data_IF_209751989856
#
_entry.id   IF_209751989856
#
_cell.length_a   1.000
_cell.length_b   1.000
_cell.length_c   1.000
_cell.angle_alpha   90.00
_cell.angle_beta   90.00
_cell.angle_gamma   90.00
#
_symmetry.space_group_name_H-M   'P 1'
#
loop_
_entity.id
_entity.type
_entity.pdbx_description
1 polymer ?
#
# COMPACT_ATOMS: atom_id res chain seq x y z
N UNK A 1 -18.91 14.79 69.81
CA UNK A 1 -18.00 13.57 70.84
C UNK A 1 -17.33 12.72 69.35
N UNK A 2 -16.34 12.98 69.44
CA UNK A 2 -15.14 12.32 68.56
C UNK A 2 -15.26 10.87 68.71
N UNK A 3 -16.40 10.27 67.92
CA UNK A 3 -15.80 8.57 67.80
C UNK A 3 -14.84 8.24 67.09
N UNK A 4 -14.23 7.38 68.41
CA UNK A 4 -12.93 6.99 68.01
C UNK A 4 -12.83 5.97 66.96
N UNK A 5 -11.84 6.30 66.26
CA UNK A 5 -12.26 5.23 65.00
C UNK A 5 -11.16 3.94 65.66
N UNK A 6 -11.66 3.30 65.39
CA UNK A 6 -11.23 1.47 65.35
C UNK A 6 -10.16 1.90 64.48
N UNK A 7 -8.12 1.64 65.11
CA UNK A 7 -7.41 1.89 63.87
C UNK A 7 -7.22 0.59 63.10
N UNK A 8 -8.14 -0.95 63.50
CA UNK A 8 -7.77 -1.96 62.78
C UNK A 8 -8.85 -2.45 61.88
N UNK A 9 -9.37 -0.85 61.34
CA UNK A 9 -10.44 -0.83 60.55
C UNK A 9 -9.71 0.00 58.76
N UNK A 10 -9.78 -0.45 57.81
CA UNK A 10 -9.71 0.74 56.87
C UNK A 10 -10.26 1.86 56.75
N UNK A 11 -10.18 3.26 55.92
CA UNK A 11 -10.60 4.34 55.83
C UNK A 11 -11.91 3.87 55.80
N UNK A 12 -12.52 4.92 55.89
CA UNK A 12 -14.15 5.02 55.58
C UNK A 12 -15.30 3.94 56.37
N UNK A 13 -14.40 2.89 56.56
CA UNK A 13 -15.37 1.83 57.39
C UNK A 13 -15.15 1.97 58.91
N UNK A 14 -16.83 1.72 59.17
CA UNK A 14 -17.10 1.31 60.90
C UNK A 14 -17.96 0.72 61.43
N UNK A 15 -17.41 -0.24 62.44
CA UNK A 15 -18.11 -1.63 63.03
C UNK A 15 -19.07 -0.69 63.84
N UNK A 16 -20.79 -0.68 63.71
CA UNK A 16 -22.03 -0.29 64.32
C UNK A 16 -22.24 -1.62 65.55
N UNK A 17 -21.82 -1.12 67.04
CA UNK A 17 -22.08 -2.34 68.13
C UNK A 17 -23.96 -2.23 68.07
N UNK A 18 -24.27 -1.57 68.39
CA UNK A 18 -26.19 -2.04 68.43
C UNK A 18 -26.09 -2.13 67.07
N UNK A 19 -26.08 -2.59 66.20
CA UNK A 19 -26.97 -3.09 64.80
C UNK A 19 -25.78 -4.43 64.20
N UNK A 20 -24.55 -4.89 64.99
CA UNK A 20 -23.92 -5.91 64.96
C UNK A 20 -23.67 -6.18 63.22
N UNK A 21 -23.01 -4.75 62.56
CA UNK A 21 -23.15 -4.80 61.03
C UNK A 21 -21.92 -3.62 61.08
N UNK A 22 -21.05 -3.78 59.69
CA UNK A 22 -20.21 -2.79 59.02
C UNK A 22 -20.97 -1.62 58.56
N UNK A 23 -20.27 -0.69 58.63
CA UNK A 23 -20.99 0.75 57.81
C UNK A 23 -20.04 1.44 57.14
N UNK A 24 -19.78 1.44 55.37
CA UNK A 24 -18.52 2.37 55.24
C UNK A 24 -19.27 3.31 54.47
N UNK A 25 -18.39 4.63 54.76
CA UNK A 25 -18.93 6.03 54.68
C UNK A 25 -18.13 6.56 53.26
N UNK A 26 -19.10 6.85 52.31
CA UNK A 26 -18.50 7.43 51.47
C UNK A 26 -18.46 8.81 51.52
N UNK A 27 -16.83 9.07 51.21
CA UNK A 27 -15.86 10.31 51.83
C UNK A 27 -16.11 11.79 50.60
N UNK A 28 -17.00 11.09 49.41
CA UNK A 28 -17.68 12.26 48.12
C UNK A 28 -18.50 12.61 48.79
N UNK A 29 -19.72 11.81 49.32
CA UNK A 29 -21.16 12.02 48.97
C UNK A 29 -21.66 12.13 50.62
N UNK A 30 -20.77 11.93 51.56
CA UNK A 30 -21.16 11.52 52.59
C UNK A 30 -21.94 10.51 53.13
N UNK A 31 -22.77 9.92 52.07
CA UNK A 31 -23.74 8.81 52.27
C UNK A 31 -22.98 7.74 52.98
N UNK A 32 -23.69 7.10 54.54
CA UNK A 32 -23.41 5.81 54.99
C UNK A 32 -24.15 4.32 53.89
N UNK A 33 -23.22 3.81 53.69
CA UNK A 33 -23.73 2.14 53.12
C UNK A 33 -24.04 1.27 54.23
N UNK A 34 -24.70 0.38 54.78
CA UNK A 34 -24.45 -1.04 55.65
C UNK A 34 -24.14 -1.91 54.50
N UNK A 35 -22.97 -2.80 55.26
CA UNK A 35 -22.68 -3.76 54.50
C UNK A 35 -23.39 -5.22 54.94
N UNK A 36 -24.61 -5.16 55.91
CA UNK A 36 -25.45 -6.26 56.28
C UNK A 36 -24.18 -7.12 57.15
N UNK A 37 -24.45 -8.51 57.05
CA UNK A 37 -24.23 -9.56 57.86
C UNK A 37 -22.90 -9.95 57.20
N UNK A 38 -21.53 -9.45 57.26
CA UNK A 38 -20.30 -10.18 56.42
C UNK A 38 -19.16 -10.13 58.07
N UNK A 39 -18.72 -11.26 57.68
CA UNK A 39 -17.53 -11.43 58.55
C UNK A 39 -16.76 -10.53 58.43
N UNK A 40 -15.58 -9.89 59.22
CA UNK A 40 -14.81 -8.31 59.42
C UNK A 40 -13.63 -8.74 58.51
N UNK A 41 -13.47 -9.86 58.02
CA UNK A 41 -12.69 -10.06 56.83
C UNK A 41 -13.00 -9.61 55.75
N UNK A 42 -14.21 -9.78 55.43
CA UNK A 42 -14.90 -9.47 54.13
C UNK A 42 -15.58 -8.02 53.69
N UNK A 43 -15.82 -7.84 54.53
CA UNK A 43 -16.21 -6.03 55.35
C UNK A 43 -14.79 -5.25 54.80
N UNK A 44 -13.46 -5.76 55.01
CA UNK A 44 -12.65 -5.19 55.38
C UNK A 44 -12.00 -5.20 54.10
N UNK A 45 -12.28 -6.46 53.22
CA UNK A 45 -11.45 -6.43 51.84
C UNK A 45 -12.75 -5.56 50.94
N UNK A 46 -13.92 -5.83 50.79
CA UNK A 46 -14.86 -4.68 50.36
C UNK A 46 -14.23 -3.39 50.65
N UNK A 47 -13.96 -2.70 51.36
CA UNK A 47 -13.80 -1.57 52.10
C UNK A 47 -12.93 -1.06 51.71
N UNK A 48 -11.73 -1.53 51.55
CA UNK A 48 -10.09 -1.36 50.61
C UNK A 48 -10.45 -1.23 49.19
N UNK A 49 -11.43 -2.12 48.68
CA UNK A 49 -11.84 -2.14 47.44
C UNK A 49 -12.74 -1.10 47.06
N UNK A 50 -13.35 -0.47 47.42
CA UNK A 50 -14.35 1.28 47.02
C UNK A 50 -13.37 2.22 48.00
N UNK A 51 -12.23 2.19 48.72
CA UNK A 51 -11.53 3.31 49.19
C UNK A 51 -10.65 3.52 47.93
N UNK A 52 -9.95 2.19 47.56
CA UNK A 52 -9.34 2.44 46.37
C UNK A 52 -10.15 2.68 44.47
N UNK A 53 -11.32 2.52 44.74
CA UNK A 53 -12.00 2.81 43.63
C UNK A 53 -12.18 4.35 43.47
N UNK A 54 -12.54 5.04 44.69
CA UNK A 54 -12.61 6.33 44.47
C UNK A 54 -10.93 7.07 44.79
N UNK A 55 -10.49 6.63 45.27
CA UNK A 55 -9.02 7.15 45.13
C UNK A 55 -8.43 7.21 43.78
N UNK A 56 -9.27 6.88 42.79
CA UNK A 56 -8.99 7.12 41.17
C UNK A 56 -7.79 8.03 40.38
N UNK A 57 -6.93 8.45 41.05
CA UNK A 57 -5.86 8.93 40.10
C UNK A 57 -4.52 8.08 40.85
N UNK A 58 -4.92 7.15 41.18
CA UNK A 58 -3.50 6.32 41.25
C UNK A 58 -4.12 4.68 40.75
N UNK A 59 -3.38 4.56 39.57
CA UNK A 59 -3.31 2.87 39.03
C UNK A 59 -2.15 2.41 39.58
N UNK A 60 -2.17 1.77 40.78
CA UNK A 60 -1.37 0.94 41.09
C UNK A 60 -1.21 -0.35 40.17
N UNK A 61 -0.64 -0.63 39.18
CA UNK A 61 0.66 -1.70 38.43
C UNK A 61 -0.31 -2.60 39.25
N UNK A 62 -0.87 -3.59 39.20
CA UNK A 62 -1.51 -4.73 40.39
C UNK A 62 -0.57 -5.93 39.97
N UNK A 63 -0.12 -6.65 41.18
CA UNK A 63 0.22 -7.66 41.22
C UNK A 63 -0.43 -8.87 39.88
N UNK A 64 -1.63 -8.61 40.40
CA UNK A 64 -2.33 -9.30 39.20
C UNK A 64 -1.96 -9.14 37.35
N UNK A 65 -1.66 -7.66 37.43
CA UNK A 65 -0.96 -7.25 35.76
C UNK A 65 0.35 -7.82 35.55
N UNK A 66 1.25 -7.82 37.28
CA UNK A 66 2.72 -8.23 37.03
C UNK A 66 2.44 -9.70 36.79
N UNK A 67 1.67 -10.59 37.12
CA UNK A 67 1.43 -12.13 36.67
C UNK A 67 0.79 -12.16 35.57
N UNK A 68 0.07 -11.42 35.28
CA UNK A 68 -0.36 -11.58 33.66
C UNK A 68 1.05 -11.23 32.52
N UNK A 69 1.68 -10.00 33.13
CA UNK A 69 2.41 -9.47 32.27
C UNK A 69 4.07 -10.34 31.62
N UNK A 70 4.08 -11.24 31.88
CA UNK A 70 5.29 -12.11 31.60
C UNK A 70 5.10 -12.78 29.81
N UNK A 71 4.35 -12.01 29.12
CA UNK A 71 4.87 -12.59 28.11
C UNK A 71 3.80 -11.08 26.91
N UNK A 72 4.20 -10.10 27.34
CA UNK A 72 3.57 -8.79 26.57
C UNK A 72 4.18 -8.74 24.94
N UNK A 73 3.51 -9.94 24.62
CA UNK A 73 3.83 -9.97 23.17
C UNK A 73 3.58 -8.64 21.96
N UNK A 74 4.06 -8.17 21.75
CA UNK A 74 3.86 -6.47 21.18
C UNK A 74 3.77 -6.88 19.60
N UNK A 75 3.34 -5.53 19.06
CA UNK A 75 3.33 -5.54 17.18
C UNK A 75 4.64 -5.62 17.32
N UNK A 76 5.86 -5.15 17.59
CA UNK A 76 7.12 -5.14 17.05
C UNK A 76 7.35 -6.98 17.17
N UNK A 77 7.40 -7.49 18.00
CA UNK A 77 7.48 -9.14 18.03
C UNK A 77 6.58 -9.56 17.08
N UNK A 78 5.77 -9.26 16.81
CA UNK A 78 4.30 -9.87 16.01
C UNK A 78 5.39 -9.14 14.77
N UNK A 79 5.57 -8.24 14.05
CA UNK A 79 6.54 -7.89 12.75
C UNK A 79 7.04 -8.58 12.48
N UNK A 80 8.11 -9.11 13.58
CA UNK A 80 9.08 -9.56 13.00
C UNK A 80 9.18 -11.46 12.66
N UNK A 81 7.96 -12.05 13.73
CA UNK A 81 7.23 -13.08 13.22
C UNK A 81 6.96 -13.27 11.74
N UNK A 82 6.55 -12.19 11.66
CA UNK A 82 5.13 -11.75 10.26
C UNK A 82 6.41 -11.44 9.29
N UNK A 83 7.25 -11.08 8.96
CA UNK A 83 8.59 -11.21 8.22
C UNK A 83 8.97 -12.30 7.93
N UNK A 84 8.64 -13.48 8.82
CA UNK A 84 9.44 -14.22 8.79
C UNK A 84 8.09 -15.22 7.68
N UNK A 85 7.17 -15.21 8.00
CA UNK A 85 5.86 -15.49 7.63
C UNK A 85 5.82 -15.17 5.32
N UNK A 86 5.90 -13.51 5.51
CA UNK A 86 5.52 -13.60 4.22
C UNK A 86 7.33 -13.73 3.20
N UNK A 87 8.41 -14.11 3.79
CA UNK A 87 9.33 -14.62 3.07
C UNK A 87 9.06 -16.43 2.48
N UNK A 88 7.97 -16.90 3.40
CA UNK A 88 7.71 -18.30 2.85
C UNK A 88 6.63 -18.16 1.89
N UNK A 89 6.06 -16.72 1.16
CA UNK A 89 5.18 -16.63 0.94
C UNK A 89 5.48 -16.33 -0.92
N UNK A 90 6.89 -16.55 -1.35
CA UNK A 90 7.44 -16.64 -2.37
C UNK A 90 7.03 -15.15 -3.40
N UNK A 91 6.99 -14.08 -2.64
CA UNK A 91 6.20 -13.12 -3.68
C UNK A 91 7.97 -12.40 -4.60
N UNK A 92 7.25 -11.45 -5.13
CA UNK A 92 8.48 -11.22 -6.11
C UNK A 92 9.12 -9.82 -5.43
N UNK A 93 10.41 -10.04 -5.61
CA UNK A 93 11.78 -9.15 -5.20
C UNK A 93 10.76 -7.58 -4.52
N UNK A 94 9.81 -7.15 -5.60
CA UNK A 94 9.57 -5.44 -5.54
C UNK A 94 8.41 -5.47 -4.70
N UNK A 95 7.52 -6.34 -4.75
CA UNK A 95 6.70 -7.17 -4.01
C UNK A 95 6.97 -6.76 -2.31
N UNK A 96 7.72 -7.90 -2.05
CA UNK A 96 8.88 -7.74 -0.76
C UNK A 96 9.09 -6.44 -0.32
N UNK A 97 10.12 -5.53 -1.17
CA UNK A 97 10.28 -4.31 -0.62
C UNK A 97 9.24 -3.80 -0.66
N UNK A 98 8.40 -3.36 -1.56
CA UNK A 98 7.51 -2.69 -0.46
C UNK A 98 6.31 -3.26 0.38
N UNK A 99 6.48 -4.36 0.89
CA UNK A 99 5.96 -4.83 2.06
C UNK A 99 6.85 -4.30 3.29
N UNK A 100 7.77 -4.33 3.05
CA UNK A 100 9.04 -4.36 4.43
C UNK A 100 9.17 -2.83 4.72
N UNK A 101 9.09 -1.87 3.60
CA UNK A 101 8.95 -0.65 3.83
C UNK A 101 7.81 -0.21 4.59
N UNK A 102 6.51 -0.61 4.29
CA UNK A 102 5.14 -0.49 4.97
C UNK A 102 5.87 -0.88 6.75
N UNK A 103 6.19 -2.47 6.76
CA UNK A 103 6.04 -3.08 8.07
C UNK A 103 7.52 -1.96 8.87
N UNK A 104 8.03 -1.39 9.03
CA UNK A 104 8.81 -0.65 8.94
C UNK A 104 8.03 0.78 9.56
N UNK A 105 7.41 1.22 8.68
CA UNK A 105 6.59 2.33 8.89
C UNK A 105 5.62 2.00 10.41
N UNK A 106 4.98 0.75 10.14
CA UNK A 106 3.89 0.27 10.87
C UNK A 106 4.88 0.08 12.63
N UNK A 107 6.06 -0.53 12.31
CA UNK A 107 6.94 -0.43 13.46
C UNK A 107 7.21 0.63 14.01
N UNK A 108 7.58 1.42 13.35
CA UNK A 108 8.27 2.95 13.74
C UNK A 108 7.14 3.61 14.49
N UNK A 109 6.06 3.21 14.51
CA UNK A 109 4.48 4.07 14.72
C UNK A 109 3.83 3.42 16.00
N UNK A 110 3.59 1.71 15.89
CA UNK A 110 2.35 1.55 16.19
C UNK A 110 3.82 0.18 17.37
N UNK A 111 4.92 -0.39 17.37
CA UNK A 111 5.80 -1.22 17.82
C UNK A 111 5.87 -1.18 18.85
N UNK A 112 5.69 -0.49 19.70
CA UNK A 112 5.46 -0.62 20.99
C UNK A 112 4.00 -1.02 21.96
N UNK A 113 2.93 -0.80 21.27
CA UNK A 113 1.74 -1.40 21.47
C UNK A 113 1.74 -2.61 21.55
N UNK A 114 0.86 -3.64 22.73
CA UNK A 114 0.45 -4.67 23.14
C UNK A 114 -0.04 -5.20 21.79
N UNK A 115 0.02 -6.21 21.12
CA UNK A 115 -0.56 -6.92 19.71
C UNK A 115 -2.15 -6.79 20.53
N UNK A 116 -2.54 -7.64 21.30
CA UNK A 116 -3.55 -7.80 21.82
C UNK A 116 -4.86 -6.77 22.77
N UNK A 117 -4.35 -5.36 22.25
CA UNK A 117 -4.79 -4.29 22.81
C UNK A 117 -4.43 -3.22 21.85
N UNK A 118 -4.08 -3.98 20.28
CA UNK A 118 -4.39 -2.50 19.45
C UNK A 118 -6.34 -2.92 18.97
N UNK A 119 -6.78 -1.93 19.43
CA UNK A 119 -8.45 -1.45 19.12
C UNK A 119 -8.55 -1.05 17.35
N UNK A 120 -9.84 -1.00 16.91
CA UNK A 120 -9.92 -0.50 15.56
C UNK A 120 -9.79 1.39 15.66
N UNK A 121 -9.85 1.88 16.71
CA UNK A 121 -9.55 3.15 17.12
C UNK A 121 -7.61 3.61 16.83
N UNK A 122 -7.08 2.51 17.04
CA UNK A 122 -5.51 2.52 17.09
C UNK A 122 -5.05 2.74 15.57
N UNK A 123 -5.57 1.84 14.59
CA UNK A 123 -6.39 1.64 13.18
C UNK A 123 -6.16 2.68 12.30
N UNK A 124 -7.27 3.47 12.86
CA UNK A 124 -7.94 4.48 12.32
C UNK A 124 -7.15 5.63 12.63
N UNK A 125 -6.46 5.99 13.55
CA UNK A 125 -5.79 7.08 14.19
C UNK A 125 -4.04 6.83 12.73
N UNK A 126 -3.86 5.76 12.85
CA UNK A 126 -2.51 5.12 11.94
C UNK A 126 -2.82 5.62 10.66
N UNK A 127 -3.87 5.38 9.99
CA UNK A 127 -4.41 5.38 8.68
C UNK A 127 -4.52 7.03 8.16
N UNK A 128 -4.94 7.83 9.37
CA UNK A 128 -5.48 9.23 9.53
C UNK A 128 -4.25 9.87 9.13
N UNK A 129 -3.25 9.57 9.31
CA UNK A 129 -1.68 10.41 8.81
C UNK A 129 -1.60 10.55 7.42
N UNK A 130 -2.01 9.65 6.77
CA UNK A 130 -2.38 9.75 4.85
C UNK A 130 -4.05 10.25 4.41
N UNK A 131 -4.90 9.90 4.69
CA UNK A 131 -5.97 10.43 4.75
C UNK A 131 -6.01 12.28 4.75
N UNK A 132 -6.41 12.32 5.50
CA UNK A 132 -6.20 13.81 5.92
C UNK A 132 -4.87 14.53 5.16
N UNK A 133 -4.01 13.59 4.31
CA UNK A 133 -3.12 14.62 3.36
C UNK A 133 -4.05 14.08 2.07
N UNK A 134 -4.96 13.36 1.65
CA UNK A 134 -5.79 13.06 0.99
C UNK A 134 -4.26 11.92 0.08
N UNK A 135 -3.47 11.07 0.66
CA UNK A 135 -2.56 10.41 0.19
C UNK A 135 -3.34 8.94 0.51
N UNK A 136 -4.54 8.61 -0.31
CA UNK A 136 -5.89 7.59 -0.13
C UNK A 136 -4.90 6.50 -0.52
N UNK A 137 -4.42 6.38 -1.45
CA UNK A 137 -3.43 4.97 -1.96
C UNK A 137 -2.44 4.54 -1.12
N UNK A 138 -1.60 4.97 -0.15
CA UNK A 138 -0.95 4.84 0.97
C UNK A 138 -1.59 4.40 1.81
N UNK A 139 -2.73 4.48 2.34
CA UNK A 139 -3.96 4.35 3.15
C UNK A 139 -4.18 3.22 3.08
N UNK A 140 -4.63 2.93 2.19
CA UNK A 140 -5.09 1.59 1.55
C UNK A 140 -3.90 0.68 1.41
N UNK A 141 -2.94 0.69 0.75
CA UNK A 141 -2.30 -0.17 0.88
C UNK A 141 -1.43 -0.41 2.37
N UNK A 142 -1.46 0.34 3.28
CA UNK A 142 -1.39 0.07 4.60
C UNK A 142 -2.33 -1.13 5.38
N UNK A 143 -3.74 0.05 5.38
CA UNK A 143 -4.57 -1.06 6.02
C UNK A 143 -4.46 -2.66 5.38
N UNK A 144 -4.31 -2.61 3.68
CA UNK A 144 -4.05 -4.33 3.50
C UNK A 144 -3.21 -5.00 4.14
N UNK A 145 -2.20 -4.25 4.09
CA UNK A 145 -0.91 -5.07 5.32
C UNK A 145 -1.14 -5.16 6.36
N UNK A 146 -1.84 -4.42 7.25
CA UNK A 146 -2.04 -4.68 7.92
C UNK A 146 -3.58 -5.54 8.49
N UNK A 147 -4.56 -5.58 7.53
CA UNK A 147 -5.17 -6.55 7.85
C UNK A 147 -4.75 -7.95 7.14
N UNK A 148 -4.15 -8.05 6.40
CA UNK A 148 -3.31 -9.69 5.87
C UNK A 148 -2.32 -10.14 7.47
N UNK A 149 -1.31 -9.17 8.14
CA UNK A 149 -0.83 -9.21 9.32
C UNK A 149 -1.96 -9.72 10.57
N UNK A 150 -2.79 -8.98 10.89
CA UNK A 150 -4.03 -9.33 11.82
C UNK A 150 -4.53 -11.03 11.18
N UNK A 151 -4.52 -10.99 10.02
CA UNK A 151 -5.28 -11.88 10.00
C UNK A 151 -4.03 -13.53 10.11
N UNK A 152 -3.42 -13.20 10.22
CA UNK A 152 -1.58 -14.48 10.23
C UNK A 152 -1.60 -14.09 11.78
N UNK A 153 -1.91 -13.26 12.36
CA UNK A 153 -1.96 -13.20 13.69
C UNK A 153 -3.10 -14.12 14.64
N UNK A 154 -4.29 -13.97 14.30
CA UNK A 154 -5.38 -14.73 14.35
C UNK A 154 -4.85 -16.26 13.80
N UNK A 155 -4.62 -16.87 13.06
CA UNK A 155 -4.26 -17.80 12.70
C UNK A 155 -3.25 -18.59 13.35
N UNK A 156 -2.36 -17.89 13.88
CA UNK A 156 -1.40 -18.52 15.05
C UNK A 156 -2.26 -18.05 16.58
N UNK A 157 -3.25 -18.01 16.74
CA UNK A 157 -4.20 -17.63 17.95
C UNK A 157 -3.02 -16.68 19.15
N UNK A 158 -2.77 -15.13 18.27
CA UNK A 158 -2.14 -14.34 19.02
C UNK A 158 -3.48 -13.21 19.21
N UNK A 159 -4.14 -13.19 18.34
CA UNK A 159 -5.76 -12.27 18.65
C UNK A 159 -6.58 -12.85 18.24
N UNK A 160 -7.70 -12.13 18.82
CA UNK A 160 -8.99 -13.33 18.56
C UNK A 160 -10.24 -12.63 17.34
N UNK A 161 -9.48 -11.32 16.72
CA UNK A 161 -10.30 -10.65 15.83
C UNK A 161 -9.57 -9.48 15.42
N UNK A 162 -9.88 -9.44 13.91
CA UNK A 162 -8.90 -8.40 13.31
C UNK A 162 -9.76 -7.18 13.13
N UNK A 163 -8.69 -5.96 13.81
CA UNK A 163 -9.10 -5.14 14.41
C UNK A 163 -9.58 -3.97 13.20
N UNK A 164 -8.88 -4.40 11.94
CA UNK A 164 -8.73 -3.50 11.31
C UNK A 164 -9.76 -3.65 9.91
N UNK A 165 -11.12 -4.57 10.28
CA UNK A 165 -12.12 -5.16 9.57
C UNK A 165 -13.26 -3.86 9.82
N UNK A 166 -13.67 -3.57 10.55
CA UNK A 166 -14.38 -2.14 10.99
C UNK A 166 -13.71 -0.89 10.17
N UNK A 167 -12.56 -1.03 9.87
CA UNK A 167 -12.01 0.71 8.97
C UNK A 167 -12.23 0.18 7.59
N UNK A 168 -12.96 1.73 7.35
CA UNK A 168 -13.07 1.66 5.82
C UNK A 168 -12.20 2.12 5.01
N UNK A 169 -11.92 0.94 3.82
CA UNK A 169 -11.02 1.31 3.22
C UNK A 169 -11.31 3.05 2.41
N UNK A 170 -10.56 3.09 2.15
CA UNK A 170 -10.25 4.92 1.60
C UNK A 170 -10.96 4.98 0.01
N UNK A 171 -11.21 5.71 -0.55
CA UNK A 171 -11.62 6.18 -1.64
C UNK A 171 -10.74 6.72 -2.57
N UNK A 172 -10.16 5.74 -3.50
CA UNK A 172 -8.95 5.65 -4.40
C UNK A 172 -9.97 6.67 -5.82
N UNK A 173 -9.21 7.89 -5.70
CA UNK A 173 -9.64 8.66 -7.32
C UNK A 173 -8.25 8.80 -7.84
N UNK A 174 -8.40 8.10 -9.36
CA UNK A 174 -7.56 8.17 -10.21
C UNK A 174 -6.76 9.33 -10.50
N UNK A 175 -5.75 10.29 -9.77
CA UNK A 175 -5.50 11.91 -10.43
C UNK A 175 -4.54 11.77 -11.68
N UNK A 176 -3.30 10.66 -12.28
CA UNK A 176 -3.09 10.57 -13.02
C UNK A 176 -3.98 11.14 -14.65
N UNK A 177 -3.37 11.60 -15.71
CA UNK A 177 -3.96 11.75 -16.55
C UNK A 177 -3.82 10.98 -17.45
N UNK A 178 -4.84 10.87 -18.54
CA UNK A 178 -4.52 9.99 -19.84
C UNK A 178 -3.21 11.11 -21.14
N UNK A 179 -2.47 10.06 -21.68
CA UNK A 179 -1.93 10.94 -22.77
C UNK A 179 -2.59 10.82 -24.18
N UNK A 180 -3.02 12.19 -24.49
CA UNK A 180 -3.60 12.11 -25.54
C UNK A 180 -2.11 12.55 -26.86
N UNK A 181 -2.79 11.80 -28.09
CA UNK A 181 -1.83 11.46 -29.40
C UNK A 181 -1.31 12.78 -29.53
N UNK A 182 -1.71 14.15 -29.58
CA UNK A 182 -1.04 15.62 -29.62
C UNK A 182 0.07 15.22 -28.64
N UNK A 183 -0.19 15.36 -27.86
CA UNK A 183 0.53 15.45 -26.30
C UNK A 183 1.87 14.08 -26.34
N UNK A 184 1.75 13.37 -26.98
CA UNK A 184 2.34 12.01 -27.50
C UNK A 184 3.57 12.23 -28.31
N UNK A 185 3.05 13.15 -29.72
CA UNK A 185 3.66 13.59 -30.98
C UNK A 185 4.74 14.71 -30.37
N UNK A 186 4.06 15.59 -29.98
CA UNK A 186 4.80 16.69 -29.28
C UNK A 186 6.31 16.26 -28.26
N UNK A 187 5.78 15.11 -28.01
CA UNK A 187 7.18 14.94 -26.60
C UNK A 187 7.98 14.12 -26.84
N UNK A 188 7.22 13.41 -28.03
CA UNK A 188 7.92 12.57 -28.68
C UNK A 188 8.94 13.35 -29.93
N UNK A 189 8.97 14.11 -30.33
CA UNK A 189 9.47 14.93 -31.00
C UNK A 189 10.36 15.76 -30.13
N UNK A 190 10.26 15.77 -28.68
CA UNK A 190 11.19 16.56 -28.30
C UNK A 190 12.15 15.85 -27.58
N UNK A 191 11.89 14.48 -27.74
CA UNK A 191 12.99 13.52 -27.24
C UNK A 191 13.82 13.48 -28.08
N UNK A 192 14.05 13.48 -29.11
CA UNK A 192 15.34 13.43 -30.22
C UNK A 192 16.42 14.64 -29.75
N UNK A 193 15.82 15.50 -28.78
CA UNK A 193 16.85 16.21 -27.56
C UNK A 193 17.92 15.84 -26.90
N UNK A 194 17.15 14.12 -26.55
CA UNK A 194 17.68 13.08 -26.15
C UNK A 194 18.33 12.13 -26.08
N UNK A 195 19.37 11.18 -25.59
CA UNK A 195 19.98 10.29 -26.35
C UNK A 195 19.33 9.72 -26.82
N UNK A 196 19.91 9.15 -28.04
CA UNK A 196 19.35 8.93 -29.40
C UNK A 196 18.87 7.57 -28.87
N UNK A 197 18.85 6.31 -28.36
CA UNK A 197 18.10 5.18 -27.29
C UNK A 197 17.11 5.89 -27.31
N UNK A 198 16.41 6.93 -26.85
CA UNK A 198 15.16 7.08 -25.93
C UNK A 198 13.89 7.16 -26.80
N UNK A 199 13.94 8.19 -28.15
CA UNK A 199 13.05 8.10 -28.82
C UNK A 199 13.02 7.04 -29.36
N UNK A 200 13.58 5.97 -29.87
CA UNK A 200 13.34 4.32 -29.89
C UNK A 200 12.49 4.01 -29.29
N UNK A 201 12.99 3.89 -27.91
CA UNK A 201 11.79 3.14 -26.39
C UNK A 201 10.94 3.53 -26.36
N UNK A 202 10.75 5.31 -26.99
CA UNK A 202 9.21 5.56 -26.93
C UNK A 202 8.41 5.06 -28.11
N UNK A 203 8.74 4.97 -29.37
CA UNK A 203 8.11 4.18 -30.44
C UNK A 203 8.13 2.85 -30.06
N UNK A 204 9.24 1.82 -29.71
CA UNK A 204 8.92 0.48 -28.94
C UNK A 204 7.42 0.49 -28.23
N UNK A 205 7.51 1.26 -27.29
CA UNK A 205 6.50 0.99 -26.49
C UNK A 205 5.29 1.25 -26.97
N UNK A 206 5.15 2.66 -28.04
CA UNK A 206 3.95 2.69 -28.63
C UNK A 206 3.40 1.51 -29.70
N UNK A 207 4.21 0.81 -30.30
CA UNK A 207 4.03 0.06 -31.17
C UNK A 207 4.04 -1.60 -30.80
N UNK A 208 4.44 -1.59 -29.28
CA UNK A 208 4.09 -2.89 -28.82
C UNK A 208 2.75 -2.92 -27.63
N UNK A 209 2.80 -1.53 -26.99
CA UNK A 209 2.01 -1.41 -25.77
C UNK A 209 2.26 -1.98 -24.30
N UNK A 210 3.65 -2.73 -24.53
CA UNK A 210 3.95 -3.53 -23.53
C UNK A 210 4.66 -2.33 -22.70
N UNK A 211 4.88 -3.20 -20.76
CA UNK A 211 5.10 -2.15 -19.83
C UNK A 211 6.73 -1.70 -19.69
N UNK A 212 6.75 -0.21 -19.29
CA UNK A 212 7.91 0.02 -19.38
C UNK A 212 9.49 -0.49 -18.65
N UNK A 213 9.01 -1.80 -17.88
CA UNK A 213 9.99 -2.75 -17.03
C UNK A 213 10.15 -3.61 -18.34
N UNK A 214 8.88 -3.99 -19.18
CA UNK A 214 9.35 -5.39 -20.00
C UNK A 214 10.11 -4.44 -21.68
N UNK A 215 9.59 -3.27 -21.30
CA UNK A 215 10.48 -2.30 -22.60
C UNK A 215 12.15 -2.95 -22.18
N UNK A 216 12.33 -2.49 -21.54
CA UNK A 216 14.04 -2.55 -20.80
C UNK A 216 14.56 -3.95 -20.47
N UNK A 217 13.94 -4.91 -20.68
CA UNK A 217 14.30 -6.31 -20.87
C UNK A 217 14.30 -6.87 -22.14
N UNK A 218 13.42 -6.26 -23.37
CA UNK A 218 13.70 -7.00 -24.41
C UNK A 218 15.05 -7.21 -25.22
N UNK A 219 15.55 -7.86 -25.54
CA UNK A 219 16.91 -8.45 -26.23
C UNK A 219 16.41 -8.73 -27.57
N UNK A 220 17.40 -8.45 -28.78
CA UNK A 220 17.36 -8.90 -30.13
C UNK A 220 17.50 -10.23 -30.49
N UNK A 221 18.24 -11.55 -29.01
CA UNK A 221 17.67 -13.14 -29.31
C UNK A 221 16.41 -13.25 -29.31
N UNK A 222 15.32 -12.47 -28.57
CA UNK A 222 13.94 -12.58 -27.92
C UNK A 222 12.88 -12.75 -29.66
N UNK A 223 13.48 -12.61 -31.15
CA UNK A 223 13.09 -12.06 -31.90
C UNK A 223 13.60 -13.77 -32.45
N UNK A 224 12.57 -14.09 -33.14
CA UNK A 224 13.23 -15.69 -34.52
C UNK A 224 11.47 -15.78 -34.81
N UNK A 225 11.40 -16.35 -36.16
CA UNK A 225 10.16 -16.60 -36.67
C UNK A 225 9.36 -15.17 -36.92
N UNK A 226 10.05 -14.18 -37.41
CA UNK A 226 9.61 -12.83 -37.70
C UNK A 226 8.71 -12.44 -36.49
N UNK A 227 8.92 -12.90 -35.70
CA UNK A 227 7.96 -12.02 -34.13
C UNK A 227 9.28 -11.73 -33.29
N UNK A 228 8.50 -11.05 -31.99
CA UNK A 228 9.64 -10.53 -30.92
C UNK A 228 8.29 -11.26 -29.46
N UNK A 229 9.47 -12.51 -29.13
CA UNK A 229 8.77 -12.74 -27.55
C UNK A 229 8.41 -11.87 -26.43
N UNK A 230 7.56 -11.81 -25.94
CA UNK A 230 7.41 -11.17 -24.85
C UNK A 230 7.05 -11.81 -23.71
N UNK A 231 7.71 -11.93 -22.54
CA UNK A 231 7.25 -12.62 -21.26
C UNK A 231 7.20 -11.55 -20.45
N UNK A 232 5.57 -11.22 -19.92
CA UNK A 232 5.91 -9.76 -19.21
C UNK A 232 5.94 -10.27 -17.74
N UNK A 233 7.00 -9.58 -16.97
CA UNK A 233 7.74 -9.80 -16.02
C UNK A 233 6.75 -9.83 -14.76
N UNK A 234 5.51 -9.08 -14.78
CA UNK A 234 4.52 -8.74 -13.86
C UNK A 234 3.34 -9.97 -13.99
N UNK A 235 3.34 -10.41 -14.92
CA UNK A 235 1.67 -11.22 -14.77
C UNK A 235 2.39 -12.93 -15.41
N UNK A 236 3.81 -12.92 -16.27
CA UNK A 236 4.17 -14.33 -16.27
C UNK A 236 3.72 -14.00 -18.01
N UNK A 237 2.81 -13.40 -18.33
CA UNK A 237 1.60 -13.59 -19.54
C UNK A 237 2.47 -13.40 -21.08
N UNK A 238 2.80 -14.83 -21.83
CA UNK A 238 3.57 -15.04 -23.00
C UNK A 238 2.75 -14.19 -24.09
N UNK A 239 3.53 -13.53 -25.37
CA UNK A 239 3.14 -12.83 -26.26
C UNK A 239 3.91 -13.15 -27.13
N UNK A 240 3.53 -12.84 -28.87
CA UNK A 240 4.79 -13.14 -29.71
C UNK A 240 3.63 -11.99 -30.18
N UNK A 241 4.83 -10.88 -30.95
CA UNK A 241 4.24 -9.63 -31.55
C UNK A 241 4.70 -9.87 -32.85
N UNK A 242 4.20 -9.65 -34.10
CA UNK A 242 4.77 -9.99 -35.48
C UNK A 242 5.46 -8.56 -35.54
N UNK A 243 6.38 -8.70 -36.03
CA UNK A 243 7.53 -8.12 -36.61
C UNK A 243 6.86 -6.78 -37.62
N UNK A 244 5.61 -7.33 -38.03
CA UNK A 244 4.80 -6.57 -39.38
C UNK A 244 3.66 -5.80 -38.77
N UNK A 245 3.44 -5.99 -37.03
CA UNK A 245 2.31 -5.13 -36.53
C UNK A 245 3.24 -3.58 -37.14
N UNK A 246 1.56 -2.94 -37.15
CA UNK A 246 1.83 -1.70 -37.77
C UNK A 246 0.96 -1.14 -36.85
N UNK A 247 1.14 0.59 -36.45
CA UNK A 247 0.24 1.45 -35.64
C UNK A 247 -0.01 2.57 -37.09
N UNK A 248 -1.45 2.29 -37.60
CA UNK A 248 -1.46 3.51 -38.65
C UNK A 248 -1.27 4.82 -38.19
N UNK A 249 -1.93 5.31 -36.86
CA UNK A 249 -2.15 6.75 -36.54
C UNK A 249 -1.26 7.27 -35.81
N UNK A 250 0.43 6.65 -35.89
CA UNK A 250 1.44 7.35 -35.42
C UNK A 250 2.39 7.08 -36.34
N UNK A 251 2.07 5.87 -37.50
CA UNK A 251 2.96 5.78 -38.69
C UNK A 251 4.32 4.82 -38.20
N UNK A 252 3.88 4.27 -37.05
CA UNK A 252 4.88 3.27 -37.15
C UNK A 252 4.54 1.67 -37.14
N UNK A 253 5.86 1.19 -37.59
CA UNK A 253 6.05 -0.57 -37.85
C UNK A 253 7.19 -1.13 -37.09
N UNK A 254 6.76 -1.97 -36.15
CA UNK A 254 7.53 -2.66 -35.36
C UNK A 254 8.90 -3.23 -36.14
N UNK A 255 8.97 -4.08 -37.25
CA UNK A 255 10.20 -4.21 -38.37
C UNK A 255 11.13 -3.22 -38.09
N UNK A 256 10.73 -1.86 -38.48
CA UNK A 256 11.36 -0.63 -38.91
C UNK A 256 11.96 -0.04 -37.58
N UNK A 257 11.31 -0.08 -36.29
CA UNK A 257 11.65 0.82 -35.01
C UNK A 257 12.84 -0.19 -34.70
N UNK A 258 12.52 -1.68 -34.61
CA UNK A 258 13.68 -2.79 -34.30
C UNK A 258 14.88 -2.34 -34.99
N UNK A 259 14.90 -2.38 -36.13
CA UNK A 259 15.96 -2.05 -37.03
C UNK A 259 16.74 -0.45 -37.16
N UNK A 260 15.90 0.59 -36.57
CA UNK A 260 16.25 1.53 -36.09
C UNK A 260 17.47 0.94 -34.76
N UNK A 261 16.79 0.61 -34.32
CA UNK A 261 16.98 0.27 -32.69
C UNK A 261 18.36 -0.93 -32.49
N UNK A 262 18.63 -1.24 -33.44
CA UNK A 262 19.88 -2.42 -34.19
C UNK A 262 20.80 -0.98 -34.41
N UNK A 263 20.54 -0.10 -35.11
CA UNK A 263 21.82 0.89 -35.36
C UNK A 263 22.27 1.91 -34.20
N UNK A 264 21.48 2.14 -33.45
CA UNK A 264 22.04 2.72 -31.89
C UNK A 264 22.32 1.85 -30.71
N UNK A 265 21.58 0.52 -30.85
CA UNK A 265 22.24 -0.19 -29.49
C UNK A 265 23.68 -0.87 -29.69
N UNK A 266 24.08 -1.55 -28.57
CA UNK A 266 25.37 -2.05 -28.74
C UNK A 266 25.68 -2.99 -27.79
N UNK A 267 24.70 -3.30 -27.39
CA UNK A 267 24.59 -4.47 -26.53
C UNK A 267 23.19 -5.62 -26.65
N UNK A 268 23.06 -6.64 -26.20
CA UNK A 268 22.02 -7.81 -26.50
C UNK A 268 20.73 -7.17 -26.91
N UNK A 269 20.45 -6.01 -25.93
CA UNK A 269 19.01 -5.25 -25.57
C UNK A 269 18.73 -4.34 -26.78
N UNK A 270 17.03 -4.28 -27.15
CA UNK A 270 16.75 -3.71 -27.95
C UNK A 270 17.06 -2.04 -27.72
N UNK A 271 16.83 -1.65 -26.43
CA UNK A 271 16.97 -0.71 -25.97
C UNK A 271 18.22 -0.55 -25.08
N UNK A 272 18.94 0.57 -25.57
CA UNK A 272 20.47 0.46 -24.29
C UNK A 272 21.16 1.87 -24.79
N UNK A 273 21.37 2.12 -23.12
CA UNK A 273 22.19 3.43 -22.95
C UNK A 273 24.12 2.92 -23.01
N UNK A 274 24.28 2.12 -23.48
CA UNK A 274 25.57 1.68 -23.71
C UNK A 274 26.22 0.54 -22.34
N UNK A 275 27.34 0.21 -22.62
CA UNK A 275 27.88 -0.33 -21.21
C UNK A 275 29.09 0.68 -20.39
N UNK A 276 28.87 0.86 -19.48
CA UNK A 276 29.87 1.61 -18.24
C UNK A 276 29.51 0.68 -17.23
N UNK A 277 30.66 1.40 -16.11
CA UNK A 277 31.26 1.53 -14.76
C UNK A 277 29.77 0.84 -13.92
N UNK A 278 28.28 1.46 -14.14
CA UNK A 278 27.36 0.83 -13.20
C UNK A 278 25.84 0.38 -13.70
N UNK A 279 26.60 0.20 -14.86
CA UNK A 279 25.34 -0.67 -16.34
C UNK A 279 26.67 -1.51 -17.22
N UNK A 280 27.56 -2.80 -16.75
CA UNK A 280 27.95 -3.86 -17.41
C UNK A 280 27.30 -4.40 -18.66
N UNK A 281 26.11 -4.73 -18.49
CA UNK A 281 25.32 -4.60 -19.90
C UNK A 281 24.79 -4.07 -20.63
N UNK A 282 25.05 -2.65 -20.30
CA UNK A 282 24.26 -1.59 -20.93
C UNK A 282 22.71 -1.57 -21.01
N UNK A 283 21.93 -2.34 -20.17
CA UNK A 283 20.72 -2.38 -19.75
C UNK A 283 19.78 -1.13 -19.25
N UNK A 284 18.81 -0.43 -19.70
CA UNK A 284 18.08 0.61 -19.14
C UNK A 284 17.42 0.62 -18.05
N UNK A 285 17.69 0.97 -16.71
CA UNK A 285 16.64 0.53 -15.77
C UNK A 285 15.34 1.24 -16.05
N UNK A 286 14.69 0.89 -15.39
CA UNK A 286 12.85 1.23 -15.96
C UNK A 286 12.80 2.61 -15.23
N UNK A 287 13.31 3.01 -14.38
CA UNK A 287 13.13 4.47 -13.74
C UNK A 287 13.81 5.36 -14.90
N UNK A 288 15.05 5.50 -15.46
CA UNK A 288 15.60 6.00 -16.55
C UNK A 288 14.24 6.27 -17.28
N UNK A 289 13.57 5.59 -18.08
CA UNK A 289 12.30 5.79 -19.11
C UNK A 289 12.00 6.72 -18.24
N UNK A 290 11.52 6.84 -17.31
CA UNK A 290 10.36 7.85 -16.76
C UNK A 290 10.96 9.03 -16.46
N UNK A 291 12.12 9.07 -16.08
CA UNK A 291 12.57 10.48 -15.68
C UNK A 291 13.24 11.15 -16.87
N UNK A 292 13.57 10.11 -18.41
CA UNK A 292 13.50 11.17 -19.38
C UNK A 292 12.35 11.30 -20.41
N UNK A 293 11.44 10.55 -20.20
CA UNK A 293 10.05 10.66 -20.42
C UNK A 293 9.45 12.79 -19.46
N UNK A 294 10.16 12.64 -18.68
CA UNK A 294 9.90 13.71 -17.69
C UNK A 294 10.45 15.02 -18.43
N UNK A 295 11.45 14.78 -18.75
CA UNK A 295 12.48 15.86 -19.51
C UNK A 295 12.16 16.28 -20.61
N UNK A 296 11.77 14.88 -21.48
CA UNK A 296 11.05 15.48 -23.34
C UNK A 296 10.03 15.92 -23.07
N UNK A 297 8.66 15.50 -22.32
CA UNK A 297 7.87 16.07 -21.65
C UNK A 297 7.99 18.17 -21.38
N UNK A 298 8.83 18.17 -20.67
CA UNK A 298 9.04 19.13 -20.24
C UNK A 298 9.92 20.15 -21.43
N UNK A 299 11.10 19.47 -22.10
CA UNK A 299 11.13 19.99 -23.60
C UNK A 299 10.23 20.38 -24.59
N UNK A 300 9.23 19.53 -24.84
CA UNK A 300 8.13 20.06 -25.50
C UNK A 300 7.11 21.30 -25.77
N UNK A 301 7.51 22.50 -24.15
CA UNK A 301 6.97 23.56 -24.26
C UNK A 301 5.35 23.42 -24.12
N UNK A 302 4.96 22.00 -24.21
CA UNK A 302 3.16 22.22 -23.24
C UNK A 302 2.88 22.31 -21.76
N UNK A 303 1.69 22.97 -22.07
CA UNK A 303 1.25 23.30 -21.12
C UNK A 303 0.91 21.65 -20.06
N UNK A 304 1.24 21.67 -18.89
CA UNK A 304 1.23 20.67 -17.90
C UNK A 304 0.15 20.87 -16.98
N UNK A 305 -0.76 19.59 -16.96
CA UNK A 305 -1.81 20.07 -15.20
C UNK A 305 -0.76 19.78 -14.35
N UNK A 306 -1.61 19.53 -13.29
CA UNK A 306 -1.06 18.74 -12.05
C UNK A 306 -0.49 17.68 -11.47
N UNK A 307 -1.16 16.84 -12.58
CA UNK A 307 -1.17 15.24 -12.23
C UNK A 307 -0.70 14.39 -14.19
N UNK A 308 0.19 15.22 -14.34
CA UNK A 308 0.58 14.94 -16.09
C UNK A 308 0.69 13.62 -16.51
N UNK A 309 0.45 12.78 -17.83
CA UNK A 309 0.91 11.54 -18.07
C UNK A 309 2.28 11.35 -18.04
N UNK A 310 2.74 10.02 -17.64
CA UNK A 310 3.71 9.31 -17.41
C UNK A 310 4.16 8.67 -18.33
N UNK A 311 5.65 7.95 -18.56
CA UNK A 311 5.78 7.29 -19.53
C UNK A 311 4.37 5.79 -19.62
N UNK A 312 4.20 5.66 -18.65
CA UNK A 312 3.07 4.38 -18.50
C UNK A 312 2.11 4.44 -19.47
N UNK A 313 1.74 5.37 -19.59
CA UNK A 313 0.26 6.23 -19.98
C UNK A 313 1.03 5.85 -21.70
N UNK A 314 1.86 5.78 -22.46
CA UNK A 314 1.70 5.26 -23.57
C UNK A 314 1.61 3.99 -24.10
N UNK A 315 0.94 3.21 -22.85
CA UNK A 315 1.25 1.50 -23.02
C UNK A 315 -0.87 2.02 -23.01
N UNK A 316 -1.56 3.21 -22.45
CA UNK A 316 -3.10 2.87 -22.25
C UNK A 316 -3.18 4.24 -23.70
N UNK A 317 -2.44 4.88 -24.27
CA UNK A 317 -2.47 5.37 -25.35
C UNK A 317 -2.27 4.43 -26.97
N UNK A 318 -1.82 3.77 -26.51
CA UNK A 318 -0.98 2.81 -27.58
C UNK A 318 -2.63 1.14 -27.81
N UNK A 319 -3.08 1.16 -26.43
CA UNK A 319 -4.52 0.10 -26.30
C UNK A 319 -5.26 0.61 -27.04
N UNK A 320 -5.57 2.32 -27.17
CA UNK A 320 -6.73 3.06 -27.35
C UNK A 320 -6.37 3.16 -28.97
N UNK A 321 -5.55 3.27 -29.46
CA UNK A 321 -4.94 3.26 -30.71
C UNK A 321 -5.37 1.88 -31.61
N UNK A 322 -4.64 1.44 -31.11
CA UNK A 322 -5.08 -0.26 -31.32
C UNK A 322 -6.32 -0.93 -31.42
N UNK A 323 -7.25 -0.45 -30.40
CA UNK A 323 -8.89 -0.38 -30.46
C UNK A 323 -9.19 0.03 -31.67
N UNK A 324 -9.09 0.92 -32.09
CA UNK A 324 -9.88 2.16 -32.70
C UNK A 324 -9.34 1.02 -34.19
N UNK A 325 -7.89 0.67 -34.79
CA UNK A 325 -7.42 0.50 -35.54
C UNK A 325 -7.87 -1.13 -36.04
N UNK A 326 -7.78 -1.69 -35.00
CA UNK A 326 -8.06 -3.59 -34.95
C UNK A 326 -9.00 -4.02 -34.03
N UNK A 327 -9.94 -3.50 -33.42
CA UNK A 327 -11.05 -3.60 -32.34
C UNK A 327 -10.22 -4.05 -31.27
N UNK A 328 -11.25 -4.14 -30.12
CA UNK A 328 -11.12 -4.19 -28.38
C UNK A 328 -10.32 -5.70 -28.50
N UNK A 329 -10.49 -6.46 -28.92
CA UNK A 329 -9.82 -8.06 -28.70
C UNK A 329 -8.25 -8.04 -29.16
N UNK A 330 -8.03 -7.39 -29.83
CA UNK A 330 -6.61 -7.14 -30.57
C UNK A 330 -5.62 -6.46 -29.77
N UNK A 331 -6.86 -5.52 -29.01
CA UNK A 331 -5.86 -4.75 -28.22
C UNK A 331 -5.98 -5.27 -26.43
N UNK A 332 -6.98 -5.95 -26.36
CA UNK A 332 -6.30 -6.76 -25.00
C UNK A 332 -5.42 -8.13 -24.66
N UNK A 333 -5.43 -8.38 -26.28
CA UNK A 333 -4.16 -9.77 -26.53
C UNK A 333 -3.09 -8.99 -26.80
N UNK A 334 -2.63 -8.08 -27.37
CA UNK A 334 -1.47 -6.86 -27.62
C UNK A 334 -0.91 -6.91 -26.01
N UNK A 335 -1.95 -6.40 -25.08
CA UNK A 335 -1.36 -6.21 -23.61
C UNK A 335 -1.39 -6.97 -23.06
N UNK A 336 -1.64 -8.05 -23.36
CA UNK A 336 -1.36 -9.58 -22.55
C UNK A 336 -2.41 -9.43 -21.05
N UNK A 337 -3.59 -9.03 -21.52
CA UNK A 337 -5.02 -8.87 -20.43
C UNK A 337 -5.97 -10.09 -20.37
N UNK A 338 -5.88 -10.67 -19.48
CA UNK A 338 -6.94 -11.97 -19.10
C UNK A 338 -7.99 -11.98 -19.09
N UNK A 339 -8.33 -10.64 -18.10
CA UNK A 339 -9.95 -9.87 -18.01
C UNK A 339 -9.89 -8.60 -18.91
N UNK A 340 -11.05 -9.02 -19.72
CA UNK A 340 -12.25 -7.72 -19.83
C UNK A 340 -11.70 -6.29 -19.26
N UNK A 341 -12.03 -6.26 -17.94
CA UNK A 341 -12.45 -4.83 -16.89
C UNK A 341 -11.05 -4.46 -16.67
N UNK A 342 -9.94 -5.52 -17.16
CA UNK A 342 -8.44 -4.74 -16.68
C UNK A 342 -8.31 -3.78 -18.01
N UNK A 343 -9.01 -4.43 -19.94
CA UNK A 343 -8.69 -3.94 -20.48
C UNK A 343 -9.66 -2.51 -20.84
N UNK A 344 -10.69 -2.45 -20.14
CA UNK A 344 -11.46 -1.41 -20.42
C UNK A 344 -10.92 -0.30 -19.45
N UNK A 345 -10.28 -0.92 -18.05
CA UNK A 345 -9.68 0.39 -17.44
C UNK A 345 -8.26 0.87 -18.36
N UNK A 346 -8.26 0.30 -19.39
CA UNK A 346 -6.52 0.85 -19.88
C UNK A 346 -7.17 1.58 -21.54
N UNK A 347 -8.67 1.26 -21.72
CA UNK A 347 -9.00 2.07 -22.89
C UNK A 347 -9.91 3.13 -22.34
N UNK A 348 -10.60 3.62 -21.21
CA UNK A 348 -11.22 4.57 -20.88
C UNK A 348 -10.46 5.86 -20.74
N UNK A 349 -10.74 6.65 -21.47
CA UNK A 349 -10.43 7.91 -22.10
C UNK A 349 -10.23 8.84 -20.56
N UNK A 350 -11.00 8.28 -19.73
CA UNK A 350 -11.23 9.20 -18.34
C UNK A 350 -11.38 10.95 -18.48
N UNK A 351 -12.09 10.89 -20.05
CA UNK A 351 -12.46 12.37 -19.70
C UNK A 351 -13.71 12.66 -19.21
N UNK A 352 -13.91 13.63 -18.12
CA UNK A 352 -15.91 13.91 -17.88
C UNK A 352 -16.47 14.88 -19.16
N UNK A 353 -16.53 14.00 -19.98
CA UNK A 353 -17.07 14.62 -21.05
C UNK A 353 -18.52 14.14 -21.32
N UNK A 354 -19.23 15.10 -20.32
CA UNK A 354 -20.50 15.18 -20.71
C UNK A 354 -21.35 14.58 -21.90
N UNK A 355 -21.88 13.42 -22.26
CA UNK A 355 -22.35 13.45 -23.23
C UNK A 355 -23.57 14.06 -23.39
N UNK A 356 -23.01 14.88 -24.58
CA UNK A 356 -23.88 16.02 -25.71
C UNK A 356 -24.79 14.98 -26.25
N UNK A 357 -26.12 14.26 -26.06
CA UNK A 357 -26.96 13.83 -27.08
C UNK A 357 -27.49 15.18 -28.12
N UNK A 358 -26.91 14.74 -29.35
CA UNK A 358 -27.19 15.78 -30.64
C UNK A 358 -28.47 14.98 -30.88
#
# INVERSE_FOLDING_TARGET
MSRKRDPNLPKNLTYRKDRKTFAWRNPLTNKEITLGQLSRREAIAQAIEANYYLEQNHTPYTLIERLKETNSYTMADWIERYEVILKRRDLADNTYKARTNQLITIKERMGGLILQKISTQHIAEFLEIWTSEGKNTMAGSMRSVLSDMFNAAMEEGRVLQNPVVPTRAPKISIARERLRLEFYQATRTAADRLPAWFPLAMDLAMVTAQRREDITHMQFSHIHDDRLYVTQIKTGMKIAIPLSLTLPAVGLCLRTVIDRCRLVSRTDFIISAGIWKYSPTGNVHPDTLTKKFVAARKLSGMTLSDNPPTFHEIRSLAGRLYKDAYGEEFAQKLLGHTSESTTKLYLDERDDRAYVLL
#
